data_IF_313194207509
#
_entry.id   IF_313194207509
#
_cell.length_a   1.000
_cell.length_b   1.000
_cell.length_c   1.000
_cell.angle_alpha   90.00
_cell.angle_beta   90.00
_cell.angle_gamma   90.00
#
_symmetry.space_group_name_H-M   'P 1'
#
loop_
_entity.id
_entity.type
_entity.pdbx_description
1 polymer ?
#
# COMPACT_ATOMS: atom_id res chain seq x y z
N UNK A 1 2.58 -13.10 4.44
CA UNK A 1 2.86 -12.07 5.33
C UNK A 1 2.74 -11.18 3.91
N UNK A 2 3.18 -11.49 2.93
CA UNK A 2 3.83 -10.53 1.69
C UNK A 2 2.35 -10.08 1.28
N UNK A 3 1.02 -10.25 1.54
CA UNK A 3 0.07 -9.20 1.02
C UNK A 3 -0.56 -8.16 2.17
N UNK A 4 -0.78 -8.94 3.41
CA UNK A 4 -0.71 -8.45 4.79
C UNK A 4 0.13 -7.57 5.46
N UNK A 5 1.29 -8.09 4.76
CA UNK A 5 2.72 -6.81 5.56
C UNK A 5 3.67 -6.65 4.42
N UNK A 6 3.20 -6.19 3.02
CA UNK A 6 4.16 -5.96 2.48
C UNK A 6 5.15 -4.77 2.80
N UNK A 7 6.11 -4.68 2.08
CA UNK A 7 7.10 -3.66 2.22
C UNK A 7 6.79 -2.43 1.63
N UNK A 8 5.83 -2.07 2.33
CA UNK A 8 5.03 -0.51 2.28
C UNK A 8 5.70 0.46 3.33
N UNK A 9 6.52 0.07 4.02
CA UNK A 9 7.29 1.23 5.17
C UNK A 9 8.97 1.73 4.42
N UNK A 10 8.86 3.52 4.40
CA UNK A 10 10.72 3.70 3.50
C UNK A 10 11.26 3.90 5.15
N UNK A 11 11.87 3.28 5.53
CA UNK A 11 13.23 3.92 6.60
C UNK A 11 14.21 4.65 5.80
N UNK A 12 15.05 3.97 4.67
CA UNK A 12 15.93 4.74 4.19
C UNK A 12 15.55 5.16 2.62
N UNK A 13 15.35 4.19 1.82
CA UNK A 13 15.20 4.00 0.55
C UNK A 13 13.98 3.17 0.32
N UNK A 14 13.85 3.94 -1.01
CA UNK A 14 12.23 3.04 -1.94
C UNK A 14 13.02 2.08 -2.91
N UNK A 15 12.99 0.91 -2.42
CA UNK A 15 13.45 0.09 -3.87
C UNK A 15 13.26 -0.13 -4.93
N UNK A 16 11.41 -0.09 -4.79
CA UNK A 16 10.57 -0.06 -6.98
C UNK A 16 9.35 1.05 -6.35
N UNK A 17 8.66 1.31 -7.17
CA UNK A 17 7.39 2.07 -6.83
C UNK A 17 6.49 2.19 -6.00
N UNK A 18 6.08 0.35 -5.62
CA UNK A 18 5.38 -0.18 -4.49
C UNK A 18 6.17 -1.18 -3.37
N UNK A 19 7.50 -0.90 -3.34
CA UNK A 19 8.48 -1.58 -2.74
C UNK A 19 9.40 -0.52 -2.01
N UNK A 20 9.22 -0.33 -0.65
CA UNK A 20 10.03 -0.16 0.44
C UNK A 20 11.04 -1.03 0.79
N UNK A 21 11.48 -0.25 1.64
CA UNK A 21 12.58 -1.59 2.42
C UNK A 21 12.56 -2.07 3.68
N UNK A 22 11.11 -1.44 4.64
CA UNK A 22 10.96 -2.53 5.60
C UNK A 22 9.22 -2.83 5.53
N UNK A 23 9.02 -3.56 5.84
CA UNK A 23 7.84 -4.42 5.81
C UNK A 23 6.52 -3.82 6.92
N UNK A 24 5.36 -3.28 6.45
CA UNK A 24 4.02 -2.58 7.04
C UNK A 24 3.80 -3.71 8.50
N UNK A 25 3.36 -3.33 9.72
CA UNK A 25 2.56 -3.70 10.14
C UNK A 25 1.24 -3.43 10.54
N UNK A 26 0.90 -2.78 9.83
CA UNK A 26 -0.77 -2.85 8.88
C UNK A 26 -1.24 -4.46 8.04
N UNK A 27 -2.16 -4.77 8.79
CA UNK A 27 -2.81 -6.13 8.03
C UNK A 27 -4.00 -5.81 6.96
N UNK A 28 -4.93 -4.64 7.43
CA UNK A 28 -6.14 -4.40 6.49
C UNK A 28 -5.98 -4.11 5.10
N UNK A 29 -6.17 -5.10 4.12
CA UNK A 29 -5.86 -4.11 2.94
C UNK A 29 -7.43 -3.62 2.49
N UNK A 30 -7.29 -2.20 1.45
CA UNK A 30 -8.15 -1.83 0.96
C UNK A 30 -8.37 -2.20 -0.23
N UNK A 31 -9.74 -3.05 -0.65
CA UNK A 31 -9.32 -3.04 -2.09
C UNK A 31 -10.12 -2.08 -3.23
N UNK A 32 -10.69 -1.10 -2.88
CA UNK A 32 -10.68 0.38 -3.99
C UNK A 32 -9.81 0.52 -5.02
N UNK A 33 -9.62 0.63 -5.82
CA UNK A 33 -8.32 0.93 -6.47
C UNK A 33 -8.57 2.13 -6.82
N UNK A 34 -9.33 3.06 -5.99
CA UNK A 34 -8.98 4.19 -6.01
C UNK A 34 -8.67 4.68 -4.40
N UNK A 35 -8.35 3.82 -3.33
CA UNK A 35 -7.58 3.95 -2.11
C UNK A 35 -6.10 4.44 -2.52
N UNK A 36 -6.24 5.40 -1.37
CA UNK A 36 -4.86 6.22 -1.18
C UNK A 36 -4.37 5.47 0.31
N UNK A 37 -3.14 4.57 0.08
CA UNK A 37 -3.16 4.17 1.80
C UNK A 37 -2.39 5.36 2.35
N UNK A 38 -1.52 6.65 1.90
CA UNK A 38 -1.03 7.41 2.59
C UNK A 38 -1.87 8.67 2.46
N UNK A 39 -1.73 9.93 4.09
CA UNK A 39 -2.22 11.11 3.78
C UNK A 39 -0.93 11.92 4.16
N UNK A 40 -1.25 13.41 3.63
CA UNK A 40 0.05 14.33 4.11
C UNK A 40 -0.73 15.25 4.80
N UNK A 41 -0.15 15.59 6.14
CA UNK A 41 -0.72 16.58 6.94
C UNK A 41 0.31 17.30 7.23
N UNK A 42 -0.41 19.18 7.18
CA UNK A 42 0.77 19.93 6.98
C UNK A 42 0.46 20.57 8.41
N UNK A 43 1.30 20.55 9.58
CA UNK A 43 1.11 21.22 10.37
C UNK A 43 2.60 22.26 11.09
N UNK A 44 2.33 23.33 11.33
CA UNK A 44 3.57 24.24 12.08
C UNK A 44 4.32 24.53 10.47
N UNK A 45 3.89 24.64 9.35
CA UNK A 45 4.54 25.18 8.59
C UNK A 45 5.38 23.06 7.57
N UNK A 46 5.52 22.35 8.43
CA UNK A 46 6.28 20.85 8.15
C UNK A 46 4.99 19.73 7.32
N UNK A 47 5.48 19.36 6.58
CA UNK A 47 4.61 18.72 5.89
C UNK A 47 4.91 17.39 5.87
N UNK A 48 4.23 15.96 6.65
CA UNK A 48 4.26 15.13 7.27
C UNK A 48 3.42 13.86 6.77
N UNK A 49 3.51 12.82 6.30
CA UNK A 49 2.80 11.63 5.43
C UNK A 49 3.06 10.35 6.67
N UNK A 50 1.46 9.81 6.73
CA UNK A 50 1.36 9.66 7.47
C UNK A 50 0.34 8.16 7.13
N UNK A 51 0.75 6.55 7.13
CA UNK A 51 -0.23 5.36 6.76
C UNK A 51 -1.35 6.04 7.54
N UNK A 52 -2.62 5.54 6.53
CA UNK A 52 -3.87 5.17 6.89
C UNK A 52 -3.86 3.78 7.63
N UNK A 53 -4.47 3.25 8.04
CA UNK A 53 -4.88 2.30 8.97
C UNK A 53 -5.27 0.93 7.83
N UNK A 54 -4.68 0.98 6.54
CA UNK A 54 -4.99 0.23 5.64
C UNK A 54 -3.72 -0.17 4.48
N UNK A 55 -3.61 -1.44 4.19
CA UNK A 55 -2.50 -1.42 2.57
C UNK A 55 -3.56 -1.45 1.65
N UNK A 56 -2.96 -0.88 0.47
CA UNK A 56 -3.65 -0.60 -0.56
C UNK A 56 -3.24 -1.76 -1.83
N UNK A 57 -3.99 -1.97 -2.97
CA UNK A 57 -3.64 -3.16 -3.81
C UNK A 57 -2.77 -3.23 -4.17
N UNK A 58 -1.97 -1.64 -4.62
CA UNK A 58 -0.72 -1.44 -5.10
C UNK A 58 0.30 -2.40 -3.95
N UNK A 59 0.13 -1.74 -3.34
CA UNK A 59 1.57 -2.60 -1.95
C UNK A 59 1.63 -4.32 -1.94
N UNK A 60 0.11 -4.32 -1.79
CA UNK A 60 -0.19 -5.87 -1.73
C UNK A 60 0.15 -7.05 -2.88
N UNK A 61 0.24 -6.43 -4.42
CA UNK A 61 0.09 -7.31 -5.62
C UNK A 61 1.26 -6.69 -6.72
N UNK A 62 1.35 -5.51 -6.53
CA UNK A 62 2.52 -4.86 -7.95
C UNK A 62 3.76 -5.67 -7.77
N UNK A 63 4.41 -5.91 -6.05
CA UNK A 63 5.60 -6.23 -5.76
C UNK A 63 6.03 -7.88 -6.77
N UNK A 64 4.74 -8.53 -7.06
CA UNK A 64 4.56 -9.34 -7.62
C UNK A 64 3.61 -9.54 -8.94
N UNK A 65 2.95 -8.60 -9.27
CA UNK A 65 1.91 -8.19 -10.26
C UNK A 65 2.41 -7.14 -11.10
N UNK A 66 3.65 -6.86 -11.43
CA UNK A 66 4.52 -5.10 -11.63
C UNK A 66 3.49 -5.08 -12.94
N UNK A 67 2.51 -6.06 -13.66
CA UNK A 67 2.09 -5.75 -15.22
C UNK A 67 0.77 -5.55 -15.42
N UNK A 68 0.12 -5.45 -13.77
CA UNK A 68 -1.42 -5.76 -13.67
C UNK A 68 -1.73 -4.27 -13.30
N UNK A 69 -2.75 -3.90 -13.40
CA UNK A 69 -3.73 -2.24 -12.68
C UNK A 69 -4.25 -2.70 -11.75
N UNK A 70 -4.83 -1.65 -11.00
CA UNK A 70 -6.04 -1.48 -9.91
C UNK A 70 -7.04 -2.56 -10.03
N UNK A 71 -7.19 -1.95 -11.59
CA UNK A 71 -8.67 -2.51 -11.34
C UNK A 71 -8.69 -4.28 -11.55
N UNK A 72 -7.64 -4.72 -12.05
CA UNK A 72 -7.53 -6.18 -11.93
C UNK A 72 -7.12 -6.58 -10.57
N UNK A 73 -6.28 -6.29 -9.67
CA UNK A 73 -6.28 -6.52 -8.72
C UNK A 73 -7.38 -6.55 -7.59
N UNK A 74 -8.44 -5.40 -7.80
CA UNK A 74 -9.34 -5.15 -7.33
C UNK A 74 -10.52 -6.46 -7.55
N UNK A 75 -11.07 -6.79 -8.66
CA UNK A 75 -11.22 -7.95 -8.96
C UNK A 75 -11.20 -9.39 -8.74
N UNK A 76 -9.40 -9.33 -8.91
CA UNK A 76 -8.78 -10.92 -8.08
C UNK A 76 -8.94 -10.49 -6.63
N UNK A 77 -8.89 -9.64 -5.82
CA UNK A 77 -9.41 -10.03 -4.18
C UNK A 77 -10.84 -9.81 -3.95
N UNK A 78 -11.82 -9.92 -4.87
CA UNK A 78 -13.20 -10.03 -4.81
C UNK A 78 -13.62 -11.56 -4.13
N UNK A 79 -13.84 -11.72 -3.14
CA UNK A 79 -14.38 -12.64 -2.23
C UNK A 79 -13.69 -13.34 -0.92
N UNK A 80 -12.66 -12.52 -1.78
CA UNK A 80 -11.17 -13.14 0.01
C UNK A 80 -11.18 -11.68 0.87
N UNK A 81 -11.76 -10.23 0.28
CA UNK A 81 -11.53 -8.97 1.34
C UNK A 81 -13.26 -8.51 1.25
N UNK A 82 -14.01 -7.98 2.67
CA UNK A 82 -15.13 -7.55 2.05
C UNK A 82 -15.09 -5.85 2.79
#
# INVERSE_FOLDING_TARGET
VECHMPKASKSAIRVASYVGDVRTHIFKINTDPKANMFKTVEEKGKKSTFAKGFVTLDFACFSCHGSRDREWASKAGKGFHK
#
